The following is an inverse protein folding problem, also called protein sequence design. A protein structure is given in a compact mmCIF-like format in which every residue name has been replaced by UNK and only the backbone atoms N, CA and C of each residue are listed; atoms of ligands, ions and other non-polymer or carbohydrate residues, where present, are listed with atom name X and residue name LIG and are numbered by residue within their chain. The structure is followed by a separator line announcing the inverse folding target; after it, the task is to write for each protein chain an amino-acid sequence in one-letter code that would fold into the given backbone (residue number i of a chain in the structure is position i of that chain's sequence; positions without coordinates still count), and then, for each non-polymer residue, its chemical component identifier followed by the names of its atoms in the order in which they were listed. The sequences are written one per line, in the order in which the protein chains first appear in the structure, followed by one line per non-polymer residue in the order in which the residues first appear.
data_IF_863653664177
#
_entry.id   IF_863653664177
#
_cell.length_a   1.000
_cell.length_b   1.000
_cell.length_c   1.000
_cell.angle_alpha   90.00
_cell.angle_beta   90.00
_cell.angle_gamma   90.00
#
_symmetry.space_group_name_H-M   'P 1'
#
loop_
_entity.id
_entity.type
_entity.pdbx_description
1 polymer ?
#
# COMPACT_ATOMS: atom_id res chain seq x y z
N UNK A 1 11.42 6.45 -8.64
CA UNK A 1 11.33 5.26 -7.59
C UNK A 1 11.44 4.15 -7.91
N UNK A 2 12.00 3.20 -7.22
CA UNK A 2 12.07 1.58 -8.19
C UNK A 2 11.49 0.84 -8.41
N UNK A 3 11.11 1.15 -9.36
CA UNK A 3 10.26 -0.18 -10.47
C UNK A 3 11.54 -1.17 -10.16
N UNK A 4 10.26 -2.20 -9.97
CA UNK A 4 10.98 -3.71 -9.78
C UNK A 4 10.68 -4.21 -11.22
N UNK A 5 12.23 -4.38 -12.23
CA UNK A 5 11.71 -5.32 -13.31
C UNK A 5 12.20 -6.92 -13.09
N UNK A 6 11.42 -7.87 -13.42
CA UNK A 6 11.70 -9.20 -13.39
C UNK A 6 11.61 -9.65 -14.71
N UNK A 7 12.74 -10.59 -15.51
CA UNK A 7 12.58 -11.13 -16.30
C UNK A 7 13.25 -12.40 -15.98
N UNK A 8 12.16 -13.13 -16.82
CA UNK A 8 12.83 -14.70 -17.03
C UNK A 8 13.96 -15.35 -17.18
N UNK A 9 14.27 -14.13 -18.67
CA UNK A 9 15.23 -14.54 -19.18
C UNK A 9 16.62 -14.32 -18.69
N UNK A 10 16.53 -13.34 -17.19
CA UNK A 10 18.08 -13.45 -16.44
C UNK A 10 18.27 -14.25 -15.29
N UNK A 11 17.35 -15.40 -15.48
CA UNK A 11 17.66 -17.07 -14.69
C UNK A 11 18.13 -17.89 -15.82
N UNK A 12 18.99 -18.35 -15.24
CA UNK A 12 19.59 -19.90 -15.92
C UNK A 12 17.95 -21.10 -16.68
N UNK A 13 18.39 -21.44 -17.72
CA UNK A 13 17.05 -22.28 -17.94
C UNK A 13 16.67 -23.47 -16.77
N UNK A 14 17.92 -24.00 -16.43
CA UNK A 14 17.88 -24.93 -15.33
C UNK A 14 17.05 -24.64 -14.13
N UNK A 15 17.07 -23.59 -13.94
CA UNK A 15 16.11 -22.97 -12.92
C UNK A 15 15.16 -21.84 -12.84
N UNK A 16 15.10 -21.50 -13.79
CA UNK A 16 14.07 -19.90 -14.40
C UNK A 16 12.93 -20.35 -14.10
N UNK A 17 12.18 -21.03 -14.55
CA UNK A 17 10.85 -20.90 -13.60
C UNK A 17 10.92 -21.03 -11.81
N UNK A 18 11.56 -21.89 -11.39
CA UNK A 18 11.31 -21.75 -9.80
C UNK A 18 12.27 -20.62 -9.63
N UNK A 19 13.12 -19.68 -9.58
CA UNK A 19 13.71 -18.27 -9.50
C UNK A 19 12.54 -17.29 -9.78
N UNK A 20 12.17 -17.50 -10.86
CA UNK A 20 11.44 -16.55 -11.29
C UNK A 20 9.94 -16.62 -10.40
N UNK A 21 9.71 -17.79 -10.39
CA UNK A 21 8.47 -17.90 -9.22
C UNK A 21 8.77 -17.22 -7.84
N UNK A 22 9.38 -17.61 -7.25
CA UNK A 22 10.20 -17.07 -6.18
C UNK A 22 9.98 -15.81 -5.60
N UNK A 23 10.37 -14.96 -6.58
CA UNK A 23 10.36 -13.36 -6.73
C UNK A 23 9.26 -12.74 -6.67
N UNK A 24 8.38 -13.71 -8.14
CA UNK A 24 7.22 -12.72 -8.15
C UNK A 24 6.13 -13.28 -7.29
N UNK A 25 5.97 -14.18 -6.71
CA UNK A 25 5.27 -14.74 -5.29
C UNK A 25 5.45 -14.17 -4.68
N UNK A 26 6.44 -13.79 -3.81
CA UNK A 26 7.09 -12.68 -3.19
C UNK A 26 6.14 -11.40 -3.19
N UNK A 27 6.34 -10.68 -4.11
CA UNK A 27 5.52 -9.62 -4.64
C UNK A 27 4.10 -9.06 -4.92
N UNK A 28 3.60 -10.48 -5.85
CA UNK A 28 2.75 -10.57 -6.01
C UNK A 28 1.27 -11.40 -5.54
N UNK A 29 1.87 -12.39 -4.93
CA UNK A 29 1.17 -13.40 -4.30
C UNK A 29 0.19 -14.08 -4.96
N UNK A 30 1.21 -14.30 -5.82
CA UNK A 30 0.68 -15.74 -7.05
C UNK A 30 1.70 -16.50 -7.02
N UNK A 31 1.27 -17.77 -7.79
CA UNK A 31 2.83 -18.41 -8.09
C UNK A 31 2.13 -18.95 -9.75
N UNK A 32 3.52 -18.52 -10.10
CA UNK A 32 3.36 -18.70 -11.99
C UNK A 32 3.95 -20.22 -12.07
N UNK A 33 3.06 -21.08 -13.22
CA UNK A 33 3.06 -21.85 -13.56
C UNK A 33 2.89 -22.44 -14.98
N UNK A 34 3.79 -22.75 -15.83
CA UNK A 34 4.09 -22.12 -17.18
C UNK A 34 3.67 -23.75 -17.79
N UNK A 35 2.81 -23.41 -19.06
CA UNK A 35 2.60 -25.03 -19.77
C UNK A 35 3.64 -25.19 -20.13
N UNK A 36 4.65 -24.51 -20.80
CA UNK A 36 5.80 -25.32 -20.63
C UNK A 36 7.50 -24.93 -20.17
N UNK A 37 8.12 -25.47 -19.28
CA UNK A 37 9.25 -24.63 -18.69
C UNK A 37 9.98 -24.52 -19.24
N UNK A 38 10.24 -24.88 -20.75
CA UNK A 38 11.57 -24.70 -21.16
C UNK A 38 11.43 -23.49 -22.28
N UNK A 39 10.41 -23.82 -22.42
CA UNK A 39 10.01 -22.09 -22.95
C UNK A 39 9.71 -21.05 -22.60
N UNK A 40 9.34 -21.37 -21.59
CA UNK A 40 8.94 -20.16 -21.14
C UNK A 40 9.36 -18.57 -20.99
N UNK A 41 8.72 -17.79 -20.80
CA UNK A 41 8.94 -16.67 -20.94
C UNK A 41 7.87 -15.65 -20.41
N UNK A 42 8.64 -14.74 -19.57
CA UNK A 42 7.71 -13.54 -18.90
C UNK A 42 8.63 -12.83 -18.06
N UNK A 43 8.18 -11.23 -18.76
CA UNK A 43 9.06 -10.30 -18.31
C UNK A 43 7.38 -9.39 -17.86
N UNK A 44 8.29 -8.87 -16.33
CA UNK A 44 7.19 -7.95 -15.63
C UNK A 44 7.77 -7.03 -15.11
N UNK A 45 7.29 -5.81 -14.91
CA UNK A 45 7.44 -4.46 -14.46
C UNK A 45 6.57 -4.01 -13.64
N UNK A 46 6.80 -3.81 -12.13
CA UNK A 46 5.94 -3.24 -10.83
C UNK A 46 6.85 -2.20 -10.26
N UNK A 47 5.73 -1.44 -10.05
CA UNK A 47 6.11 0.02 -9.64
C UNK A 47 4.73 0.34 -8.32
N UNK A 48 5.38 0.35 -7.17
CA UNK A 48 4.60 0.73 -5.81
C UNK A 48 4.61 2.23 -5.59
N UNK A 49 3.84 2.26 -5.55
CA UNK A 49 3.42 4.25 -5.11
C UNK A 49 2.49 4.18 -3.99
N UNK A 50 3.42 4.22 -2.92
CA UNK A 50 2.40 4.19 -1.46
C UNK A 50 1.81 2.47 -1.09
N UNK A 51 0.32 2.99 -1.35
CA UNK A 51 -1.01 1.76 -1.72
C UNK A 51 -1.28 1.39 -2.92
N UNK A 52 -0.83 2.09 -3.64
CA UNK A 52 -1.05 1.50 -5.12
C UNK A 52 -0.12 1.00 -5.89
N UNK A 53 -0.61 -0.35 -6.62
CA UNK A 53 0.18 -0.96 -7.29
C UNK A 53 0.06 -0.79 -8.93
N UNK A 54 1.06 -0.45 -9.53
CA UNK A 54 1.18 -0.63 -10.66
C UNK A 54 2.03 -1.50 -12.06
N UNK A 55 1.49 -2.83 -12.38
CA UNK A 55 2.45 -3.64 -12.93
C UNK A 55 1.83 -3.65 -14.32
N UNK A 56 2.79 -3.20 -15.39
CA UNK A 56 2.74 -4.28 -16.72
C UNK A 56 3.61 -5.61 -17.12
N UNK A 57 2.92 -6.19 -17.78
CA UNK A 57 3.75 -7.83 -17.96
C UNK A 57 3.57 -8.30 -19.54
N UNK A 58 4.31 -9.28 -19.90
CA UNK A 58 4.01 -9.89 -21.17
C UNK A 58 5.01 -10.99 -20.45
N UNK A 59 3.70 -12.27 -21.08
CA UNK A 59 3.76 -13.79 -20.49
C UNK A 59 3.70 -14.39 -21.78
N UNK A 60 4.31 -15.83 -21.73
CA UNK A 60 4.06 -17.06 -22.77
C UNK A 60 2.97 -17.67 -21.83
N UNK A 61 2.09 -18.79 -22.25
CA UNK A 61 1.29 -19.71 -21.53
C UNK A 61 1.69 -20.35 -20.88
N UNK A 62 0.90 -19.83 -19.24
CA UNK A 62 1.28 -19.77 -17.93
C UNK A 62 -0.17 -20.07 -17.35
N UNK A 63 -0.24 -20.51 -16.15
CA UNK A 63 -1.03 -20.12 -15.53
C UNK A 63 -0.86 -19.39 -14.13
N UNK A 64 -0.94 -18.06 -13.15
CA UNK A 64 -1.07 -17.61 -12.33
C UNK A 64 -2.02 -17.74 -11.30
N UNK A 65 -1.54 -18.31 -10.55
CA UNK A 65 -2.53 -19.27 -9.31
C UNK A 65 -2.56 -18.28 -8.15
N UNK A 66 -3.63 -17.80 -7.58
CA UNK A 66 -4.00 -17.13 -6.22
C UNK A 66 -4.52 -18.49 -5.33
N UNK A 67 -3.54 -18.93 -4.01
CA UNK A 67 -3.81 -20.07 -3.62
C UNK A 67 -4.33 -19.10 -2.65
N UNK A 68 -5.73 -19.82 -1.63
CA UNK A 68 -6.26 -19.03 -0.44
C UNK A 68 -5.49 -18.73 0.51
N UNK A 69 -3.79 -19.11 0.90
CA UNK A 69 -3.85 -18.83 1.56
C UNK A 69 -2.81 -17.36 1.45
N UNK A 70 -2.24 -17.02 -0.16
CA UNK A 70 -2.30 -16.12 -0.94
C UNK A 70 -3.33 -15.11 -1.04
N UNK A 71 -4.57 -15.41 -1.08
CA UNK A 71 -5.46 -14.64 -1.08
C UNK A 71 -5.69 -13.94 0.50
N UNK A 72 -5.24 -14.88 1.63
CA UNK A 72 -5.73 -14.35 3.21
C UNK A 72 -4.08 -13.37 3.21
N UNK A 73 -3.16 -13.12 2.71
CA UNK A 73 -2.00 -12.32 2.37
C UNK A 73 -2.18 -10.94 1.20
N UNK A 74 -3.53 -10.99 0.49
CA UNK A 74 -3.63 -10.07 -0.52
C UNK A 74 -3.79 -8.99 0.01
N UNK A 75 -4.63 -8.47 1.12
CA UNK A 75 -5.11 -7.84 1.49
C UNK A 75 -6.64 -7.09 0.88
N UNK A 76 -6.84 -6.10 1.36
CA UNK A 76 -8.65 -6.04 0.64
C UNK A 76 -8.47 -4.61 -0.58
N UNK A 77 -7.95 -5.52 -1.45
CA UNK A 77 -7.56 -4.47 -2.67
C UNK A 77 -8.29 -5.27 -3.73
N UNK A 78 -8.54 -4.26 -5.38
CA UNK A 78 -8.92 -4.27 -5.88
C UNK A 78 -8.29 -4.50 -7.17
N UNK A 79 -7.41 -5.13 -8.01
CA UNK A 79 -6.85 -5.74 -9.25
C UNK A 79 -7.46 -5.21 -10.50
N UNK A 80 -7.51 -3.86 -11.36
CA UNK A 80 -7.89 -3.78 -12.30
C UNK A 80 -6.92 -4.72 -13.23
N UNK A 81 -7.19 -5.63 -14.24
CA UNK A 81 -6.53 -6.05 -15.22
C UNK A 81 -7.11 -5.56 -16.59
N UNK A 82 -6.01 -4.63 -17.34
CA UNK A 82 -6.50 -4.41 -18.82
C UNK A 82 -5.47 -5.27 -19.55
N UNK A 83 -6.03 -5.96 -20.41
CA UNK A 83 -5.59 -7.00 -21.73
C UNK A 83 -5.08 -6.13 -22.75
N UNK A 84 -4.06 -5.94 -23.27
CA UNK A 84 -3.28 -5.06 -24.04
C UNK A 84 -2.58 -5.68 -25.57
N UNK A 85 -2.42 -7.06 -25.36
CA UNK A 85 -2.63 -8.20 -26.56
C UNK A 85 -2.50 -9.43 -26.08
N UNK A 86 -3.08 -10.30 -27.14
CA UNK A 86 -3.14 -11.60 -26.49
C UNK A 86 -4.73 -11.87 -26.19
N UNK A 87 -4.97 -12.44 -25.21
CA UNK A 87 -5.96 -13.20 -24.44
C UNK A 87 -5.46 -13.82 -23.07
N UNK A 88 -6.31 -13.84 -22.24
CA UNK A 88 -6.59 -14.77 -20.78
C UNK A 88 -7.97 -15.08 -20.47
N UNK A 89 -7.77 -15.82 -19.53
CA UNK A 89 -9.03 -15.51 -18.59
C UNK A 89 -9.14 -16.38 -17.05
N UNK A 90 -9.53 -15.67 -16.03
CA UNK A 90 -9.63 -15.98 -14.93
C UNK A 90 -10.61 -16.88 -14.32
N UNK A 91 -10.37 -17.54 -13.45
CA UNK A 91 -11.48 -18.18 -12.76
C UNK A 91 -11.18 -18.31 -11.24
N UNK A 92 -12.35 -17.96 -10.48
CA UNK A 92 -12.31 -17.67 -9.12
C UNK A 92 -13.16 -18.38 -8.92
N UNK A 93 -12.63 -18.68 -7.30
CA UNK A 93 -13.43 -20.20 -6.45
C UNK A 93 -14.87 -19.63 -5.98
N UNK A 94 -15.47 -20.39 -6.80
CA UNK A 94 -17.07 -20.20 -6.37
C UNK A 94 -17.71 -19.01 -8.01
N UNK A 95 -17.17 -18.80 -8.56
CA UNK A 95 -17.17 -17.88 -9.94
C UNK A 95 -17.25 -18.78 -11.34
N UNK A 96 -17.60 -18.32 -11.91
CA UNK A 96 -17.36 -18.87 -13.59
C UNK A 96 -16.03 -18.11 -14.20
N UNK A 97 -15.62 -19.33 -14.87
CA UNK A 97 -14.41 -18.51 -15.79
C UNK A 97 -14.99 -17.25 -17.00
N UNK A 98 -14.26 -16.40 -16.88
CA UNK A 98 -14.19 -14.81 -17.54
C UNK A 98 -12.90 -14.78 -18.83
N UNK A 99 -13.48 -15.18 -19.75
CA UNK A 99 -12.33 -14.64 -20.84
C UNK A 99 -11.82 -13.18 -21.07
N UNK A 100 -10.88 -12.84 -21.05
CA UNK A 100 -10.58 -11.13 -21.15
C UNK A 100 -10.01 -11.39 -22.62
N UNK A 101 -10.30 -9.84 -23.10
CA UNK A 101 -9.26 -9.79 -24.38
C UNK A 101 -9.11 -8.20 -24.49
N UNK A 102 -8.43 -7.59 -25.57
CA UNK A 102 -8.06 -6.56 -25.52
C UNK A 102 -8.96 -5.47 -25.81
N UNK A 103 -9.28 -4.06 -25.24
CA UNK A 103 -10.62 -3.82 -25.13
C UNK A 103 -11.53 -4.33 -23.62
N UNK A 104 -11.26 -4.46 -22.82
CA UNK A 104 -11.79 -5.33 -22.22
C UNK A 104 -10.97 -4.88 -20.48
N UNK A 105 -11.93 -5.02 -19.50
CA UNK A 105 -11.10 -4.39 -18.18
C UNK A 105 -11.88 -5.36 -16.79
N UNK A 106 -11.04 -5.79 -16.38
CA UNK A 106 -11.77 -6.58 -14.74
C UNK A 106 -11.17 -6.27 -13.93
N UNK A 107 -12.13 -6.46 -12.79
CA UNK A 107 -12.09 -5.77 -11.59
C UNK A 107 -11.69 -7.47 -10.82
N UNK A 108 -10.48 -7.40 -9.98
CA UNK A 108 -10.35 -8.59 -9.56
C UNK A 108 -10.08 -8.42 -7.72
N UNK A 109 -10.93 -9.03 -7.27
CA UNK A 109 -10.56 -8.74 -5.59
C UNK A 109 -9.66 -9.54 -5.11
N UNK A 110 -8.75 -8.91 -4.44
CA UNK A 110 -7.45 -9.65 -4.35
C UNK A 110 -7.23 -10.65 -2.98
N UNK A 111 -8.43 -10.56 -2.32
CA UNK A 111 -8.89 -11.18 -1.57
C UNK A 111 -9.39 -12.84 -1.44
N UNK A 112 -9.96 -13.35 -3.17
CA UNK A 112 -10.36 -14.35 -3.14
C UNK A 112 -9.36 -15.40 -4.15
N UNK A 113 -8.96 -16.20 -3.89
CA UNK A 113 -8.45 -17.35 -4.63
C UNK A 113 -9.10 -17.68 -6.05
N UNK A 114 -7.97 -18.32 -6.90
CA UNK A 114 -8.33 -17.97 -7.94
C UNK A 114 -7.25 -18.16 -8.97
N UNK A 115 -7.41 -18.20 -10.43
CA UNK A 115 -6.38 -18.51 -11.60
C UNK A 115 -6.53 -17.72 -12.71
N UNK A 116 -5.60 -16.78 -12.85
CA UNK A 116 -5.37 -16.62 -14.23
C UNK A 116 -4.32 -16.96 -15.44
N UNK A 117 -4.79 -17.28 -16.42
CA UNK A 117 -4.72 -18.02 -17.33
C UNK A 117 -3.88 -17.24 -18.36
N UNK A 118 -2.96 -17.17 -18.51
CA UNK A 118 -2.40 -16.75 -20.27
C UNK A 118 -2.23 -17.38 -21.23
N UNK A 119 -2.90 -17.00 -22.35
CA UNK A 119 -3.15 -17.81 -23.68
C UNK A 119 -2.41 -17.60 -25.02
N UNK A 120 -1.64 -18.52 -25.67
CA UNK A 120 -0.91 -18.86 -26.92
C UNK A 120 0.82 -18.37 -26.47
N UNK A 121 1.19 -17.88 -27.46
CA UNK A 121 2.54 -17.38 -27.56
C UNK A 121 3.17 -15.88 -26.61
N UNK A 122 2.01 -15.36 -26.71
CA UNK A 122 2.33 -14.16 -25.27
C UNK A 122 1.11 -13.67 -25.44
N UNK A 123 1.03 -13.09 -24.25
CA UNK A 123 0.01 -12.44 -23.46
C UNK A 123 0.54 -10.76 -22.81
N UNK A 124 0.31 -9.93 -22.93
CA UNK A 124 0.14 -8.84 -22.93
C UNK A 124 -0.96 -7.87 -21.91
N UNK A 125 -0.19 -7.81 -20.19
CA UNK A 125 -1.12 -7.21 -19.44
C UNK A 125 -0.90 -5.70 -19.07
N UNK A 126 -1.76 -4.92 -18.50
CA UNK A 126 -1.36 -3.70 -17.61
C UNK A 126 -2.43 -4.02 -16.55
N UNK A 127 -1.86 -3.81 -15.06
CA UNK A 127 -2.37 -3.99 -13.94
C UNK A 127 -1.97 -2.93 -13.13
N UNK A 128 -3.84 -2.37 -12.12
CA UNK A 128 -3.55 -1.33 -11.36
C UNK A 128 -4.35 -2.15 -9.97
N UNK A 129 -3.53 -2.25 -9.10
CA UNK A 129 -3.74 -2.59 -7.63
C UNK A 129 -4.06 -1.24 -6.99
N UNK A 130 -5.72 -1.19 -6.35
CA UNK A 130 -6.02 0.08 -5.51
C UNK A 130 -6.46 -0.17 -4.67
N UNK A 131 -6.42 -0.22 -3.15
CA UNK A 131 -7.24 -0.40 -1.88
C UNK A 131 -8.46 -0.22 -2.38
N UNK A 132 -9.59 -1.19 -1.96
CA UNK A 132 -11.07 -1.07 -1.83
C UNK A 132 -11.85 0.06 -0.82
N UNK A 133 -10.50 0.32 -0.08
CA UNK A 133 -11.55 1.82 1.24
C UNK A 133 -11.16 2.76 -0.16
N UNK A 134 -10.64 3.06 -0.94
CA UNK A 134 -10.48 4.33 -1.92
C UNK A 134 -11.64 4.34 -3.02
N UNK A 135 -11.92 3.12 -3.21
CA UNK A 135 -12.92 2.90 -4.04
C UNK A 135 -14.75 2.20 -3.36
N UNK A 136 -14.60 2.17 -2.08
CA UNK A 136 -15.96 2.26 -1.36
C UNK A 136 -16.64 3.83 -1.74
N UNK A 137 -16.66 4.34 -1.92
CA UNK A 137 -18.09 5.40 -2.81
C UNK A 137 -18.29 5.50 -4.05
N UNK A 138 -17.58 4.03 -4.53
CA UNK A 138 -18.05 3.88 -6.34
C UNK A 138 -19.39 2.79 -5.75
N UNK A 139 -19.70 2.19 -4.42
CA UNK A 139 -20.82 1.51 -4.45
C UNK A 139 -21.73 0.29 -5.05
N UNK A 140 -22.50 0.31 -5.68
CA UNK A 140 -23.20 -0.30 -6.64
C UNK A 140 -22.31 -0.74 -7.88
N UNK A 141 -21.57 0.29 -8.99
CA UNK A 141 -20.89 0.45 -9.47
C UNK A 141 -19.14 -0.53 -9.44
N UNK A 142 -18.41 -0.92 -8.36
CA UNK A 142 -17.70 -1.53 -7.99
C UNK A 142 -18.31 -2.99 -7.41
N UNK A 143 -19.35 -3.11 -7.16
CA UNK A 143 -20.33 -4.58 -6.80
C UNK A 143 -20.71 -5.32 -8.39
N UNK A 144 -21.17 -4.48 -8.83
CA UNK A 144 -21.57 -4.59 -10.23
C UNK A 144 -20.33 -4.86 -11.42
N UNK A 145 -19.37 -4.50 -11.44
CA UNK A 145 -17.72 -4.82 -11.60
C UNK A 145 -16.99 -5.90 -11.63
N UNK A 146 -17.04 -6.47 -9.93
CA UNK A 146 -16.54 -7.21 -9.48
C UNK A 146 -16.60 -8.52 -10.07
N UNK A 147 -15.75 -9.27 -10.70
CA UNK A 147 -15.39 -10.55 -11.21
C UNK A 147 -16.50 -10.39 -12.31
N UNK A 148 -16.55 -9.76 -13.16
CA UNK A 148 -17.21 -9.69 -14.68
C UNK A 148 -16.30 -8.54 -15.60
N UNK A 149 -16.03 -9.20 -16.66
CA UNK A 149 -15.75 -8.38 -17.75
C UNK A 149 -16.26 -7.16 -18.28
N UNK A 150 -15.98 -6.12 -18.47
CA UNK A 150 -16.35 -4.84 -18.82
C UNK A 150 -15.77 -4.03 -19.84
N UNK A 151 -16.71 -4.12 -21.22
CA UNK A 151 -16.02 -2.90 -22.18
C UNK A 151 -14.92 -1.89 -21.29
N UNK A 152 -14.13 -1.59 -22.13
CA UNK A 152 -13.02 -0.43 -21.38
C UNK A 152 -13.74 0.27 -22.21
N UNK A 153 -14.66 1.26 -21.26
CA UNK A 153 -15.20 2.28 -21.55
C UNK A 153 -14.38 3.70 -21.86
N UNK A 154 -14.87 4.81 -22.37
CA UNK A 154 -14.00 6.37 -22.59
C UNK A 154 -13.40 6.88 -21.26
N UNK A 155 -14.36 6.48 -19.99
CA UNK A 155 -13.59 6.76 -18.49
C UNK A 155 -12.15 5.82 -18.18
N UNK A 156 -12.77 4.55 -18.49
CA UNK A 156 -11.69 3.64 -18.42
C UNK A 156 -10.45 3.73 -19.11
N UNK A 157 -10.64 4.00 -20.56
CA UNK A 157 -9.41 4.38 -20.83
C UNK A 157 -8.81 5.84 -20.59
N UNK A 158 -9.39 6.60 -20.09
CA UNK A 158 -8.53 7.61 -19.29
C UNK A 158 -7.91 7.29 -18.08
N UNK A 159 -8.47 6.42 -17.07
CA UNK A 159 -7.78 5.95 -16.12
C UNK A 159 -6.44 5.08 -16.92
N UNK A 160 -6.66 4.21 -17.69
CA UNK A 160 -5.66 3.52 -18.12
C UNK A 160 -4.63 4.24 -18.60
N UNK A 161 -4.66 5.09 -19.53
CA UNK A 161 -3.99 6.29 -20.42
C UNK A 161 -3.21 6.81 -19.16
N UNK A 162 -3.79 7.10 -18.06
CA UNK A 162 -3.38 8.05 -17.24
C UNK A 162 -1.97 7.11 -16.17
N UNK A 163 -2.40 6.00 -15.48
CA UNK A 163 -1.98 4.75 -15.00
C UNK A 163 -0.83 4.30 -15.39
N UNK A 164 -1.06 4.19 -17.03
CA UNK A 164 0.22 3.56 -18.11
C UNK A 164 0.74 5.00 -18.10
N UNK A 165 0.97 6.05 -18.56
CA UNK A 165 1.66 7.29 -18.69
C UNK A 165 2.83 7.51 -17.07
N UNK A 166 1.60 6.84 -16.28
CA UNK A 166 2.46 7.21 -14.50
C UNK A 166 3.41 6.22 -14.88
N UNK A 167 3.09 5.01 -14.88
CA UNK A 167 4.31 4.06 -14.65
C UNK A 167 5.53 3.73 -15.66
N UNK A 168 5.50 4.39 -16.91
CA UNK A 168 6.47 4.65 -17.65
C UNK A 168 7.32 5.67 -17.57
N UNK A 169 6.80 6.70 -16.29
CA UNK A 169 7.71 8.02 -15.89
C UNK A 169 8.43 7.37 -14.45
N UNK A 170 7.45 7.24 -13.60
CA UNK A 170 7.61 6.34 -12.91
C UNK A 170 9.56 6.60 -11.72
N UNK A 171 10.64 5.87 -13.01
CA UNK A 171 11.75 6.14 -11.96
C UNK A 171 12.12 7.65 -12.26
N UNK A 172 11.45 8.75 -13.14
CA UNK A 172 11.70 9.92 -13.05
C UNK A 172 10.96 10.88 -12.25
N UNK A 173 10.01 10.48 -11.14
CA UNK A 173 9.03 11.17 -10.35
C UNK A 173 9.79 11.63 -8.95
N UNK A 174 9.29 12.58 -8.98
CA UNK A 174 9.60 13.07 -7.55
C UNK A 174 8.81 12.05 -6.22
N UNK A 175 9.77 11.92 -5.12
CA UNK A 175 8.35 11.21 -3.88
C UNK A 175 7.94 12.17 -3.87
N UNK A 176 7.98 13.32 -3.21
CA UNK A 176 6.98 14.13 -2.66
C UNK A 176 5.85 14.23 -3.70
N UNK A 177 5.93 14.11 -5.06
CA UNK A 177 4.53 14.13 -5.75
C UNK A 177 3.91 12.76 -5.86
N UNK A 178 4.21 11.82 -5.40
CA UNK A 178 3.36 10.55 -5.65
C UNK A 178 2.28 10.34 -4.99
N UNK A 179 2.00 11.15 -3.73
CA UNK A 179 0.58 11.35 -3.36
C UNK A 179 -0.43 11.60 -4.36
N UNK A 180 -0.13 12.59 -4.85
CA UNK A 180 -0.58 13.40 -6.31
C UNK A 180 -0.85 12.54 -6.84
N UNK A 181 -0.28 11.65 -7.87
CA UNK A 181 -0.32 10.77 -9.04
C UNK A 181 -0.98 9.73 -8.08
N UNK A 182 -0.75 9.26 -7.14
CA UNK A 182 -1.38 8.70 -6.49
C UNK A 182 -3.39 8.66 -6.30
N UNK A 183 -3.18 10.12 -5.87
CA UNK A 183 -4.69 10.46 -5.25
C UNK A 183 -5.49 10.28 -6.92
N UNK A 184 -4.94 11.05 -8.01
CA UNK A 184 -5.64 11.21 -9.47
C UNK A 184 -5.71 10.07 -9.86
N UNK A 185 -5.18 8.41 -9.81
CA UNK A 185 -5.17 7.33 -9.86
C UNK A 185 -6.73 6.84 -9.79
N UNK A 186 -6.61 6.89 -8.19
CA UNK A 186 -7.97 6.51 -7.33
C UNK A 186 -9.18 7.69 -7.63
N UNK A 187 -9.31 8.48 -8.21
CA UNK A 187 -10.39 9.46 -8.55
C UNK A 187 -10.71 8.92 -9.82
N UNK A 188 -9.73 8.43 -10.75
CA UNK A 188 -10.10 8.20 -12.05
C UNK A 188 -11.05 7.53 -12.05
N UNK A 189 -9.83 6.05 -11.24
CA UNK A 189 -10.97 4.48 -10.63
C UNK A 189 -12.25 4.94 -10.05
N UNK A 190 -12.57 5.51 -9.02
CA UNK A 190 -13.70 6.15 -9.07
C UNK A 190 -14.88 6.66 -10.00
N UNK A 191 -14.33 7.80 -11.14
CA UNK A 191 -15.13 7.88 -11.99
C UNK A 191 -15.32 7.18 -13.27
N UNK A 192 -14.55 6.26 -13.05
CA UNK A 192 -14.76 4.93 -14.20
C UNK A 192 -16.08 4.07 -13.70
N UNK A 193 -15.63 3.96 -12.63
CA UNK A 193 -16.65 2.92 -11.74
C UNK A 193 -18.42 3.81 -11.83
N UNK A 194 -18.63 4.93 -12.22
CA UNK A 194 -19.81 5.70 -12.00
C UNK A 194 -20.13 6.13 -10.80
N UNK A 195 -18.95 6.59 -9.86
CA UNK A 195 -19.54 7.71 -8.29
C UNK A 195 -19.92 8.48 -8.70
N UNK A 196 -21.49 9.30 -8.30
CA UNK A 196 -21.62 10.19 -8.77
C UNK A 196 -21.08 11.36 -7.90
N UNK A 197 -21.21 12.42 -8.70
CA UNK A 197 -20.67 13.29 -8.36
C UNK A 197 -20.16 13.83 -6.82
N UNK A 198 -20.96 13.84 -6.14
CA UNK A 198 -21.38 14.06 -4.59
C UNK A 198 -20.50 12.67 -4.00
N UNK A 199 -20.32 11.68 -4.60
CA UNK A 199 -19.55 10.59 -3.90
C UNK A 199 -18.11 10.70 -4.23
N UNK A 200 -17.98 10.98 -5.66
CA UNK A 200 -16.34 11.83 -5.65
C UNK A 200 -15.89 13.00 -4.87
N UNK A 201 -16.86 13.74 -4.79
CA UNK A 201 -16.28 14.91 -3.90
C UNK A 201 -16.16 14.57 -2.52
N UNK A 202 -16.63 13.61 -2.02
CA UNK A 202 -16.91 13.03 -0.35
C UNK A 202 -15.98 12.37 -0.39
N UNK A 203 -15.45 11.57 -1.83
CA UNK A 203 -13.93 10.62 -1.63
C UNK A 203 -12.89 11.50 -2.24
N UNK A 204 -12.55 12.77 -2.63
CA UNK A 204 -11.68 13.58 -2.51
C UNK A 204 -11.44 14.82 -1.28
N UNK A 205 -12.54 14.24 -0.51
CA UNK A 205 -12.64 14.83 0.91
C UNK A 205 -11.94 13.98 1.89
N UNK A 206 -12.26 12.50 1.37
CA UNK A 206 -11.45 12.09 2.28
C UNK A 206 -9.83 11.79 1.93
N UNK A 207 -9.40 12.01 0.70
CA UNK A 207 -7.83 11.76 0.31
C UNK A 207 -7.44 12.91 0.76
N UNK A 208 -8.27 13.82 1.01
CA UNK A 208 -7.25 15.24 1.26
C UNK A 208 -7.01 15.34 2.71
N UNK A 209 -8.05 14.26 3.42
CA UNK A 209 -8.44 14.39 5.02
C UNK A 209 -6.81 13.58 5.27
N UNK A 210 -6.51 12.36 3.99
CA UNK A 210 -5.82 11.35 4.28
C UNK A 210 -4.32 12.11 4.53
N UNK A 211 -4.29 12.70 2.93
CA UNK A 211 -3.15 13.56 2.74
C UNK A 211 -3.12 14.44 3.98
N UNK A 212 -3.62 15.11 4.28
CA UNK A 212 -3.41 16.26 5.46
C UNK A 212 -3.18 15.71 6.97
N UNK A 213 -3.38 14.54 7.23
CA UNK A 213 -3.28 13.85 8.06
C UNK A 213 -1.89 13.29 8.00
N UNK A 214 -1.08 12.33 6.65
CA UNK A 214 -0.21 12.29 6.42
C UNK A 214 1.25 13.45 6.64
N UNK A 215 0.95 14.95 6.32
CA UNK A 215 1.56 15.80 6.30
C UNK A 215 1.82 15.99 7.97
N UNK A 216 0.71 16.30 8.88
CA UNK A 216 0.62 16.40 10.60
C UNK A 216 1.55 15.44 10.70
N UNK A 217 1.62 13.82 10.70
CA UNK A 217 2.42 12.83 11.10
C UNK A 217 3.46 13.39 10.84
N UNK A 218 4.37 13.22 9.86
CA UNK A 218 5.68 13.61 9.49
C UNK A 218 6.06 15.25 9.83
N UNK A 219 5.33 16.41 9.94
CA UNK A 219 5.89 17.24 10.91
C UNK A 219 5.98 16.89 12.71
N UNK A 220 4.67 16.19 13.06
CA UNK A 220 5.10 15.64 14.48
C UNK A 220 6.41 14.82 14.61
N UNK A 221 6.78 13.98 13.79
CA UNK A 221 8.08 13.27 13.90
C UNK A 221 9.08 14.06 14.03
N UNK A 222 9.18 15.01 13.04
CA UNK A 222 10.45 15.99 12.81
C UNK A 222 10.43 16.50 14.05
N UNK A 223 9.15 16.95 14.84
CA UNK A 223 9.93 17.99 15.79
C UNK A 223 9.21 17.06 17.09
N UNK A 224 9.31 15.95 17.38
CA UNK A 224 8.80 15.21 18.26
C UNK A 224 9.39 14.86 19.43
N UNK A 225 10.64 15.18 19.98
CA UNK A 225 11.24 15.35 21.22
C UNK A 225 11.31 16.99 21.44
N UNK A 226 10.70 17.94 20.75
CA UNK A 226 10.67 19.50 20.95
C UNK A 226 9.71 19.16 22.28
N UNK A 227 9.59 20.18 23.33
CA UNK A 227 8.88 20.19 24.76
C UNK A 227 7.67 20.99 24.46
N UNK A 228 7.76 22.31 22.98
CA UNK A 228 6.43 23.13 23.19
C UNK A 228 5.74 22.22 21.99
N UNK A 229 5.98 21.29 21.59
CA UNK A 229 4.94 19.96 20.73
C UNK A 229 3.79 19.89 21.13
N UNK A 230 2.94 21.18 20.54
CA UNK A 230 1.17 21.13 20.81
C UNK A 230 0.34 20.98 19.20
N UNK A 231 -0.64 21.18 19.38
CA UNK A 231 -1.49 20.65 18.30
C UNK A 231 -1.60 22.18 18.09
N UNK A 232 -1.74 23.12 18.68
CA UNK A 232 -1.57 24.54 17.99
C UNK A 232 -1.00 24.76 17.34
N UNK A 233 0.63 24.23 18.04
CA UNK A 233 1.79 24.63 17.00
C UNK A 233 2.28 23.56 15.94
N UNK A 234 1.84 22.51 15.68
CA UNK A 234 1.41 21.84 14.53
C UNK A 234 0.46 22.37 13.21
N UNK A 235 -0.74 22.52 14.28
CA UNK A 235 -1.54 23.26 12.92
C UNK A 235 -1.47 25.06 12.64
N UNK A 236 -0.57 25.71 13.14
CA UNK A 236 0.05 26.63 12.64
C UNK A 236 0.76 26.35 11.45
N UNK A 237 2.24 25.82 11.75
CA UNK A 237 3.07 24.97 10.56
C UNK A 237 2.28 24.61 9.17
N UNK A 238 1.40 23.61 9.63
CA UNK A 238 0.50 22.71 8.59
C UNK A 238 -0.11 23.86 7.68
N UNK A 239 -0.82 25.25 8.72
CA UNK A 239 -1.84 26.02 7.99
C UNK A 239 -2.97 25.70 8.40
N UNK A 240 -3.22 24.73 9.40
CA UNK A 240 -4.72 24.57 9.87
C UNK A 240 -5.21 25.05 11.18
N UNK A 241 -6.45 24.80 11.11
CA UNK A 241 -6.96 25.42 12.35
C UNK A 241 -6.61 23.98 13.37
N UNK A 242 -6.73 24.42 14.79
CA UNK A 242 -6.60 23.78 15.96
C UNK A 242 -7.71 22.39 15.73
N UNK A 243 -8.99 23.11 15.59
CA UNK A 243 -9.90 22.19 15.65
C UNK A 243 -9.91 20.82 14.39
N UNK A 244 -9.47 21.64 13.16
CA UNK A 244 -9.63 20.37 12.01
C UNK A 244 -8.52 19.44 12.28
N UNK A 245 -7.24 19.91 12.77
CA UNK A 245 -6.41 19.36 13.15
C UNK A 245 -6.93 17.92 13.76
N UNK A 246 -7.21 18.15 15.55
CA UNK A 246 -7.85 17.21 16.23
C UNK A 246 -8.84 16.52 15.73
N UNK A 247 -9.46 16.95 14.26
CA UNK A 247 -10.93 16.20 13.90
C UNK A 247 -10.07 15.21 12.58
N UNK A 248 -8.49 15.81 12.36
CA UNK A 248 -8.12 14.12 11.58
C UNK A 248 -7.64 13.10 12.48
N UNK A 249 -7.28 13.58 13.87
CA UNK A 249 -6.76 12.67 14.46
C UNK A 249 -8.00 11.70 15.68
N UNK A 250 -9.15 12.13 15.47
CA UNK A 250 -10.50 11.37 16.12
C UNK A 250 -11.08 10.68 14.60
N UNK A 251 -10.85 10.72 13.30
CA UNK A 251 -10.88 10.07 12.44
C UNK A 251 -10.44 8.93 12.01
N UNK A 252 -9.29 9.08 12.74
CA UNK A 252 -8.74 7.50 13.26
C UNK A 252 -8.59 6.70 14.52
N UNK A 253 -9.88 7.60 14.99
CA UNK A 253 -10.05 6.50 16.75
C UNK A 253 -8.86 6.83 18.04
N UNK A 254 -8.01 8.01 17.35
CA UNK A 254 -7.09 8.45 18.23
C UNK A 254 -7.07 10.09 18.31
N UNK A 255 -6.21 10.19 20.00
CA UNK A 255 -5.97 12.21 19.83
C UNK A 255 -4.36 12.63 19.65
N UNK A 256 -4.52 13.91 19.16
CA UNK A 256 -3.52 13.98 18.90
C UNK A 256 -2.36 13.84 20.18
N UNK A 257 -2.81 13.80 21.52
CA UNK A 257 -2.12 13.90 22.17
C UNK A 257 -1.33 12.66 22.37
N UNK A 258 -2.84 11.24 22.43
CA UNK A 258 -2.31 10.04 22.43
C UNK A 258 -1.21 9.54 21.07
N UNK A 259 -1.28 10.10 20.09
CA UNK A 259 -0.40 9.83 18.96
C UNK A 259 0.75 10.43 19.54
N UNK A 260 1.13 11.24 19.82
CA UNK A 260 2.30 11.56 20.39
C UNK A 260 2.82 11.71 21.57
N UNK A 261 2.27 10.85 22.66
CA UNK A 261 2.49 10.06 23.39
C UNK A 261 2.99 8.90 23.16
N UNK A 262 2.48 7.88 21.87
CA UNK A 262 2.88 6.71 21.51
C UNK A 262 4.19 7.15 20.61
N UNK A 263 3.92 7.80 19.76
CA UNK A 263 5.36 7.91 19.14
C UNK A 263 6.73 8.05 20.53
N UNK A 264 6.16 9.15 20.98
CA UNK A 264 7.13 9.14 22.63
C UNK A 264 7.94 8.01 23.05
N UNK A 265 6.92 7.52 23.43
CA UNK A 265 7.10 6.13 24.41
C UNK A 265 7.88 5.00 23.49
N UNK A 266 7.96 4.73 22.27
CA UNK A 266 8.27 4.26 21.20
C UNK A 266 9.81 4.79 20.75
N UNK A 267 10.29 6.23 21.04
CA UNK A 267 11.19 6.69 20.96
C UNK A 267 12.35 6.29 22.35
N UNK A 268 11.57 5.97 23.32
CA UNK A 268 11.75 5.95 24.83
C UNK A 268 12.58 4.72 24.80
N UNK A 269 11.54 3.85 24.05
CA UNK A 269 11.68 2.14 24.23
C UNK A 269 13.16 1.79 23.38
N UNK A 270 13.23 2.71 22.06
CA UNK A 270 14.52 2.21 21.29
C UNK A 270 15.97 2.86 22.76
N UNK A 271 15.96 3.89 23.13
CA UNK A 271 16.79 4.67 23.80
C UNK A 271 16.57 3.81 24.87
N UNK A 272 16.04 3.22 25.66
CA UNK A 272 16.00 1.93 26.34
C UNK A 272 16.82 0.82 26.33
N UNK A 273 16.82 0.43 24.91
CA UNK A 273 17.27 -0.70 24.33
C UNK A 273 18.38 -0.37 24.01
N UNK A 274 19.10 0.41 23.67
CA UNK A 274 20.31 0.73 22.40
C UNK A 274 21.79 0.87 23.99
N UNK A 275 22.44 0.08 23.71
CA UNK A 275 23.83 -0.06 24.23
C UNK A 275 24.56 2.00 24.65
N UNK A 276 24.21 2.84 23.32
CA UNK A 276 24.72 3.86 23.69
C UNK A 276 24.20 4.62 24.23
N UNK A 277 23.00 4.36 24.69
CA UNK A 277 22.67 5.11 25.85
C UNK A 277 22.73 4.67 27.49
N UNK A 278 23.60 3.46 27.39
CA UNK A 278 23.54 2.83 28.67
C UNK A 278 23.77 3.86 29.90
N UNK A 279 24.82 4.64 29.83
CA UNK A 279 25.17 5.81 30.50
C UNK A 279 23.67 6.71 31.18
N UNK A 280 22.89 6.42 30.63
CA UNK A 280 21.66 7.89 30.43
C UNK A 280 21.01 7.24 31.48
N UNK A 281 20.63 8.25 32.61
CA UNK A 281 19.13 7.75 33.51
C UNK A 281 17.83 7.94 32.77
N UNK A 282 17.10 7.22 33.72
CA UNK A 282 15.96 7.22 32.81
C UNK A 282 14.61 8.27 32.40
N UNK A 283 15.51 9.30 33.58
CA UNK A 283 14.42 10.57 33.63
C UNK A 283 14.98 11.35 32.47
N UNK A 284 16.25 11.30 32.41
CA UNK A 284 17.13 11.80 31.60
C UNK A 284 16.47 11.26 30.09
N UNK A 285 16.35 10.09 29.69
CA UNK A 285 15.75 9.78 28.11
C UNK A 285 14.16 10.12 28.19
N UNK A 286 13.15 9.93 29.51
CA UNK A 286 12.47 10.94 29.59
C UNK A 286 12.36 12.04 29.06
N UNK A 287 13.15 12.82 29.80
CA UNK A 287 13.25 14.35 29.20
C UNK A 287 13.93 14.80 27.46
N UNK A 288 14.39 13.92 26.99
CA UNK A 288 15.03 14.13 25.78
C UNK A 288 13.96 13.49 24.90
N UNK A 289 13.07 12.76 25.39
CA UNK A 289 12.39 12.15 24.48
C UNK A 289 10.65 12.96 24.75
N UNK A 290 10.82 14.55 25.11
CA UNK A 290 9.86 15.43 25.13
C UNK A 290 8.85 15.23 26.24
N UNK A 291 9.01 14.34 27.32
CA UNK A 291 7.87 14.28 28.37
C UNK A 291 8.76 14.93 29.62
N UNK A 292 7.73 15.69 29.99
CA UNK A 292 7.59 16.62 30.95
C UNK A 292 7.10 16.27 32.34
N UNK A 293 6.74 14.99 32.31
CA UNK A 293 6.25 14.70 34.13
C UNK A 293 6.89 13.04 33.81
N UNK A 294 7.11 12.86 34.54
CA UNK A 294 7.99 11.34 34.83
C UNK A 294 7.57 10.32 35.27
N UNK A 295 6.40 10.46 36.31
CA UNK A 295 5.45 9.79 36.55
C UNK A 295 4.40 9.41 35.48
N UNK A 296 4.33 10.20 34.82
CA UNK A 296 3.10 10.33 33.58
C UNK A 296 3.60 9.11 32.69
N UNK A 297 4.94 9.77 32.03
CA UNK A 297 5.62 8.89 31.44
C UNK A 297 5.54 7.46 31.59
N UNK A 298 6.05 7.16 33.14
CA UNK A 298 6.43 5.92 33.73
C UNK A 298 5.11 4.56 33.79
N UNK A 299 3.83 5.56 34.22
CA UNK A 299 2.40 5.20 33.97
C UNK A 299 2.29 4.17 32.52
N UNK A 300 2.42 5.20 31.38
CA UNK A 300 2.21 5.56 30.16
C UNK A 300 2.56 4.44 29.59
N UNK A 301 4.02 4.09 29.77
CA UNK A 301 5.25 3.17 29.82
C UNK A 301 4.67 1.81 30.02
N UNK A 302 4.37 1.65 30.92
CA UNK A 302 3.99 0.69 31.49
C UNK A 302 3.04 -0.39 31.00
N UNK A 303 1.49 1.20 30.54
CA UNK A 303 0.74 0.91 30.35
C UNK A 303 1.03 -0.04 28.84
N UNK A 304 1.68 0.77 27.90
CA UNK A 304 2.31 0.51 26.86
C UNK A 304 3.23 -0.20 26.62
N UNK A 305 4.16 -1.43 27.15
CA UNK A 305 5.01 -2.39 27.21
C UNK A 305 4.71 -3.60 27.98
N UNK A 306 3.85 -3.47 28.76
CA UNK A 306 3.27 -4.53 30.08
C UNK A 306 4.70 -4.69 30.91
N UNK A 307 5.36 -3.56 30.97
CA UNK A 307 6.67 -3.40 31.48
C UNK A 307 7.39 -1.82 32.06
N UNK A 308 8.41 -1.79 33.08
CA UNK A 308 8.67 -0.19 32.92
C UNK A 308 9.66 0.16 32.51
N UNK A 309 10.10 1.13 32.36
CA UNK A 309 11.59 1.64 32.00
C UNK A 309 12.78 0.76 32.32
N UNK A 310 12.63 0.63 33.32
CA UNK A 310 13.95 0.04 34.50
C UNK A 310 14.08 -1.53 33.91
N UNK A 311 13.12 -2.31 33.60
CA UNK A 311 12.98 -3.71 33.37
C UNK A 311 13.01 -3.72 32.10
N UNK A 312 12.88 -3.03 30.88
CA UNK A 312 13.36 -2.64 29.69
C UNK A 312 15.06 -2.59 29.54
N UNK A 313 15.32 -1.60 30.31
CA UNK A 313 17.13 -1.35 30.41
C UNK A 313 17.56 -2.64 31.02
N UNK A 314 17.29 -3.37 31.73
CA UNK A 314 17.81 -4.38 32.83
C UNK A 314 17.77 -5.73 31.72
N UNK A 315 16.68 -5.93 30.69
CA UNK A 315 16.50 -7.34 29.78
C UNK A 315 17.93 -6.74 28.87
N UNK A 316 17.89 -5.27 28.16
CA UNK A 316 19.09 -5.03 27.16
C UNK A 316 20.47 -4.81 27.42
N UNK A 317 20.79 -5.25 29.05
CA UNK A 317 21.89 -5.83 29.36
C UNK A 317 22.32 -6.89 29.43
N UNK A 318 21.32 -8.35 29.59
CA UNK A 318 21.85 -8.94 29.97
C UNK A 318 21.65 -10.39 28.47
N UNK A 319 21.38 -9.45 27.28
CA UNK A 319 21.76 -9.86 26.15
C UNK A 319 22.88 -9.73 25.59
N UNK A 320 24.17 -8.73 26.26
CA UNK A 320 25.09 -8.57 25.72
C UNK A 320 25.72 -9.21 26.47
#
# INVERSE_FOLDING_TARGET
MPTISICSKDYDVSCRVEEFRDVVSNITKVDFLPDDPVSFQSETSIGILQDLIIGHGQHSASTALRSAAHAAEGGDNVMFHIPLSGGCSIEQKGGERVDLKPGTIYADPCDVAGTLRFHGESTEGFYVSVPRVHLAAAGAGLEAMLRNAMPLTPQWRLFFTYAHGLHQEMAHLWPEDIVHYTTHVQDLALIALGATREAAEIAQGRGVRAARLREVKADIERHLVHPYLSAQSVAARSGLSPRYLRALFEGEGTSFGDYVATRRLAHAHRMLSDARFANRNISQIAMDCGFGDLSWFNARFRRAYGMSPKDVRARSRSTD
#
